data_IF_654599069853
#
_entry.id   IF_654599069853
#
_cell.length_a   1.000
_cell.length_b   1.000
_cell.length_c   1.000
_cell.angle_alpha   90.00
_cell.angle_beta   90.00
_cell.angle_gamma   90.00
#
_symmetry.space_group_name_H-M   'P 1'
#
loop_
_entity.id
_entity.type
_entity.pdbx_description
1 polymer ?
#
# COMPACT_ATOMS: atom_id res chain seq x y z
N UNK A 1 -30.08 -6.55 -14.53
CA UNK A 1 -30.15 -6.12 -13.26
C UNK A 1 -29.49 -4.63 -12.95
N UNK A 2 -30.43 -3.84 -12.15
CA UNK A 2 -30.11 -2.73 -11.82
C UNK A 2 -29.38 -2.44 -10.58
N UNK A 3 -28.12 -2.20 -10.79
CA UNK A 3 -27.11 -2.24 -9.31
C UNK A 3 -26.32 -0.52 -9.11
N UNK A 4 -26.46 -0.44 -7.92
CA UNK A 4 -26.37 1.38 -7.64
C UNK A 4 -24.83 0.91 -6.90
N UNK A 5 -23.95 1.29 -7.74
CA UNK A 5 -22.60 1.59 -6.83
C UNK A 5 -22.35 3.13 -5.97
N UNK A 6 -22.13 3.00 -4.45
CA UNK A 6 -22.03 3.89 -3.79
C UNK A 6 -20.41 3.85 -2.91
N UNK A 7 -19.78 5.09 -3.95
CA UNK A 7 -18.47 5.41 -3.39
C UNK A 7 -18.39 6.57 -2.25
N UNK A 8 -17.60 6.11 -0.72
CA UNK A 8 -17.17 7.16 -0.17
C UNK A 8 -15.98 7.79 -0.35
N UNK A 9 -15.68 8.60 0.06
CA UNK A 9 -14.61 10.09 -0.06
C UNK A 9 -13.65 8.96 0.47
N UNK A 10 -13.59 8.32 1.66
CA UNK A 10 -12.54 7.08 2.03
C UNK A 10 -11.73 6.43 0.98
N UNK A 11 -12.87 6.37 -0.21
CA UNK A 11 -12.14 5.25 -1.23
C UNK A 11 -11.39 6.07 -2.24
N UNK A 12 -10.26 6.01 -2.38
CA UNK A 12 -9.16 6.49 -3.16
C UNK A 12 -9.05 5.78 -4.42
N UNK A 13 -9.13 6.02 -5.79
CA UNK A 13 -9.19 5.50 -6.58
C UNK A 13 -10.38 5.53 -7.59
N UNK A 14 -10.42 4.53 -8.64
CA UNK A 14 -11.34 4.68 -9.76
C UNK A 14 -11.80 3.22 -9.82
N UNK A 15 -11.42 2.47 -9.07
CA UNK A 15 -12.21 0.97 -9.06
C UNK A 15 -13.27 1.09 -9.12
N UNK A 16 -14.73 1.83 -8.63
CA UNK A 16 -16.14 2.16 -8.42
C UNK A 16 -16.47 2.29 -9.99
N UNK A 17 -15.58 3.09 -10.29
CA UNK A 17 -16.15 3.92 -11.66
C UNK A 17 -16.49 2.64 -12.67
N UNK A 18 -14.77 1.98 -12.82
CA UNK A 18 -14.26 0.90 -13.88
C UNK A 18 -15.26 -0.37 -13.61
N UNK A 19 -15.41 -0.32 -11.94
CA UNK A 19 -16.71 -2.14 -12.07
C UNK A 19 -17.88 -1.24 -12.99
N UNK A 20 -18.61 -0.12 -12.49
CA UNK A 20 -19.57 0.31 -12.92
C UNK A 20 -19.49 -0.02 -14.79
N UNK A 21 -18.38 0.86 -15.57
CA UNK A 21 -18.27 0.81 -16.72
C UNK A 21 -18.49 -0.92 -17.21
N UNK A 22 -17.74 -1.71 -16.67
CA UNK A 22 -17.70 -3.16 -16.63
C UNK A 22 -19.37 -4.19 -16.50
N UNK A 23 -19.53 -3.89 -15.60
CA UNK A 23 -20.97 -3.97 -15.39
C UNK A 23 -21.80 -3.82 -16.18
N UNK A 24 -21.36 -2.20 -16.78
CA UNK A 24 -22.94 -2.10 -18.40
C UNK A 24 -22.04 -2.74 -19.55
N UNK A 25 -20.91 -2.60 -19.77
CA UNK A 25 -20.54 -3.83 -20.72
C UNK A 25 -21.03 -4.92 -20.62
N UNK A 26 -21.12 -5.77 -19.74
CA UNK A 26 -21.93 -6.73 -19.60
C UNK A 26 -23.70 -6.75 -19.62
N UNK A 27 -24.18 -5.60 -19.97
CA UNK A 27 -25.69 -5.36 -20.09
C UNK A 27 -26.26 -5.25 -18.75
N UNK A 28 -25.96 -4.63 -17.74
CA UNK A 28 -26.17 -4.52 -16.58
C UNK A 28 -26.68 -3.04 -16.68
N UNK A 29 -27.46 -2.36 -15.66
CA UNK A 29 -28.21 -1.23 -15.51
C UNK A 29 -27.49 -0.45 -14.15
N UNK A 30 -26.34 0.00 -14.62
CA UNK A 30 -25.34 0.21 -13.66
C UNK A 30 -25.20 1.70 -13.26
N UNK A 31 -25.97 2.09 -12.02
CA UNK A 31 -25.32 3.93 -11.75
C UNK A 31 -24.21 3.69 -10.62
N UNK A 32 -23.15 4.54 -10.69
CA UNK A 32 -21.98 5.19 -10.01
C UNK A 32 -23.08 6.29 -8.69
N UNK A 33 -22.58 6.25 -7.57
CA UNK A 33 -23.22 7.00 -6.91
C UNK A 33 -22.05 7.24 -5.91
N UNK A 34 -21.37 8.84 -5.82
CA UNK A 34 -20.54 9.56 -5.30
C UNK A 34 -20.51 11.16 -4.51
N UNK A 35 -20.47 11.10 -3.21
CA UNK A 35 -20.19 12.34 -2.84
C UNK A 35 -19.64 13.64 -3.87
N UNK A 36 -20.37 14.52 -3.86
CA UNK A 36 -19.86 15.64 -4.71
C UNK A 36 -18.65 16.44 -3.42
N UNK A 37 -17.36 16.39 -3.85
CA UNK A 37 -16.49 16.95 -3.34
C UNK A 37 -15.70 18.12 -3.97
N UNK A 38 -16.17 18.92 -4.71
CA UNK A 38 -15.89 19.88 -5.84
C UNK A 38 -16.58 20.32 -6.89
N UNK A 39 -15.91 21.27 -7.55
CA UNK A 39 -16.72 22.24 -8.37
C UNK A 39 -16.83 21.95 -9.62
N UNK A 40 -15.94 20.90 -10.34
CA UNK A 40 -15.93 19.79 -11.31
C UNK A 40 -17.00 18.55 -10.91
N UNK A 41 -17.84 17.76 -12.03
CA UNK A 41 -18.07 16.70 -11.95
C UNK A 41 -16.53 16.04 -11.88
N UNK A 42 -16.86 14.99 -10.57
CA UNK A 42 -15.44 13.76 -11.10
C UNK A 42 -15.90 13.23 -12.03
N UNK A 43 -15.11 13.07 -12.98
CA UNK A 43 -15.45 12.84 -14.46
C UNK A 43 -16.33 12.24 -15.03
N UNK A 44 -17.34 12.49 -15.41
CA UNK A 44 -18.80 12.10 -16.12
C UNK A 44 -17.59 10.79 -16.61
N UNK A 45 -17.73 9.78 -16.54
CA UNK A 45 -17.29 8.51 -16.81
C UNK A 45 -17.37 8.64 -18.52
N UNK A 46 -16.49 8.46 -18.78
CA UNK A 46 -16.29 8.15 -20.60
C UNK A 46 -16.66 6.52 -20.53
N UNK A 47 -18.05 6.59 -20.92
CA UNK A 47 -18.59 5.15 -20.94
C UNK A 47 -20.15 5.05 -20.71
N UNK A 48 -20.89 4.47 -21.32
CA UNK A 48 -22.63 4.47 -20.80
C UNK A 48 -22.83 4.11 -19.88
N UNK A 49 -22.22 4.25 -18.56
CA UNK A 49 -22.55 4.01 -17.31
C UNK A 49 -22.91 5.45 -16.47
N UNK A 50 -24.06 5.27 -15.85
CA UNK A 50 -24.67 6.60 -15.40
C UNK A 50 -23.93 6.96 -14.03
N UNK A 51 -23.89 7.77 -13.86
CA UNK A 51 -23.04 8.71 -12.75
C UNK A 51 -24.12 9.67 -11.82
N UNK A 52 -23.86 9.63 -10.57
CA UNK A 52 -24.71 10.67 -10.27
C UNK A 52 -23.79 11.30 -8.65
N UNK A 53 -23.32 12.37 -8.76
CA UNK A 53 -23.29 13.17 -7.79
C UNK A 53 -23.70 13.68 -6.81
N UNK A 54 -24.18 13.07 -5.30
CA UNK A 54 -24.87 13.28 -4.11
C UNK A 54 -23.88 14.76 -3.64
N UNK A 55 -24.68 15.91 -3.78
CA UNK A 55 -24.29 17.13 -2.82
C UNK A 55 -24.17 16.57 -1.62
N UNK A 56 -23.28 16.90 -0.86
CA UNK A 56 -23.68 16.55 1.00
C UNK A 56 -22.50 16.81 1.49
N UNK A 57 -22.75 17.51 2.37
CA UNK A 57 -21.41 18.14 3.89
C UNK A 57 -21.07 19.08 3.14
N UNK A 58 -19.66 19.24 3.63
CA UNK A 58 -18.38 20.75 3.09
C UNK A 58 -18.16 19.94 1.57
N UNK A 59 -17.97 20.70 1.18
CA UNK A 59 -17.37 20.70 -0.64
C UNK A 59 -16.20 19.82 -0.39
N UNK A 60 -15.17 20.76 -0.25
CA UNK A 60 -13.89 20.55 0.41
C UNK A 60 -13.47 20.12 2.34
N UNK A 61 -14.21 18.90 2.09
CA UNK A 61 -13.69 18.43 3.66
C UNK A 61 -12.40 18.09 3.27
N UNK A 62 -11.33 18.49 4.61
CA UNK A 62 -10.34 17.78 5.45
C UNK A 62 -10.03 16.25 5.23
N UNK A 63 -10.98 15.83 5.98
CA UNK A 63 -10.82 13.93 6.12
C UNK A 63 -12.11 13.89 6.09
N UNK A 64 -12.27 12.21 5.80
CA UNK A 64 -13.59 11.56 5.74
C UNK A 64 -14.36 11.90 6.98
N UNK A 65 -13.74 12.08 8.05
CA UNK A 65 -14.70 12.29 9.59
C UNK A 65 -15.22 13.22 9.42
N UNK A 66 -14.86 14.47 8.79
CA UNK A 66 -15.42 15.81 8.94
C UNK A 66 -17.08 15.44 7.99
N UNK A 67 -17.31 14.00 7.17
CA UNK A 67 -18.63 14.36 6.22
C UNK A 67 -19.25 13.37 7.36
N UNK A 68 -18.88 12.62 8.31
CA UNK A 68 -19.56 11.81 8.92
C UNK A 68 -20.93 12.14 9.84
N UNK A 69 -20.69 13.54 10.41
CA UNK A 69 -22.21 13.83 10.77
C UNK A 69 -23.38 13.95 9.38
N UNK A 70 -23.01 14.26 8.34
CA UNK A 70 -23.71 14.27 6.97
C UNK A 70 -24.18 13.33 6.43
N UNK A 71 -24.10 12.08 7.16
CA UNK A 71 -24.24 10.90 6.64
C UNK A 71 -25.80 10.37 6.56
N UNK A 72 -26.52 10.62 7.73
CA UNK A 72 -27.99 11.22 7.41
C UNK A 72 -28.54 11.63 6.15
N UNK A 73 -28.04 12.90 5.65
CA UNK A 73 -28.53 13.73 4.21
C UNK A 73 -27.98 13.25 3.03
N UNK A 74 -27.16 12.09 3.64
CA UNK A 74 -26.61 11.28 2.17
C UNK A 74 -27.54 10.45 1.66
N UNK A 75 -27.88 9.06 3.13
CA UNK A 75 -28.62 8.12 3.09
C UNK A 75 -30.22 8.93 2.41
N UNK A 76 -30.85 10.31 3.00
CA UNK A 76 -31.51 10.79 2.24
C UNK A 76 -31.89 11.32 1.40
N UNK A 77 -30.61 11.64 0.65
CA UNK A 77 -30.89 11.49 -0.85
C UNK A 77 -30.16 10.51 -1.63
N UNK A 78 -29.84 9.59 -1.18
CA UNK A 78 -29.59 8.53 -2.29
C UNK A 78 -31.42 7.72 -1.62
N UNK A 79 -32.15 7.76 -1.06
CA UNK A 79 -33.62 6.87 -1.34
C UNK A 79 -34.47 8.00 -1.96
N UNK A 80 -34.05 9.17 -2.33
CA UNK A 80 -34.69 10.35 -3.44
C UNK A 80 -33.86 9.76 -4.92
N UNK A 81 -33.07 9.16 -4.79
CA UNK A 81 -32.49 8.78 -5.87
C UNK A 81 -32.72 7.34 -6.34
N UNK A 82 -33.43 6.38 -5.81
CA UNK A 82 -33.49 5.60 -5.49
C UNK A 82 -35.36 5.59 -5.78
N UNK A 83 -36.14 6.25 -5.00
CA UNK A 83 -37.45 6.29 -5.13
C UNK A 83 -38.06 6.42 -7.01
N UNK A 84 -36.96 6.82 -7.80
CA UNK A 84 -37.34 6.96 -9.35
C UNK A 84 -37.21 5.75 -9.93
N UNK A 85 -35.95 4.78 -9.60
CA UNK A 85 -35.32 3.88 -9.85
C UNK A 85 -34.38 2.88 -8.86
N UNK A 86 -35.55 1.98 -8.19
CA UNK A 86 -35.03 1.43 -6.88
C UNK A 86 -34.05 0.64 -7.79
N UNK A 87 -33.06 0.32 -7.33
CA UNK A 87 -31.65 -0.76 -7.57
C UNK A 87 -32.06 -1.98 -6.79
N UNK A 88 -31.38 -3.54 -7.24
CA UNK A 88 -32.11 -4.72 -7.59
C UNK A 88 -31.12 -5.19 -6.27
N UNK A 89 -29.99 -4.68 -6.24
CA UNK A 89 -28.78 -4.70 -5.49
C UNK A 89 -27.99 -2.76 -5.23
N UNK A 90 -27.54 -3.02 -4.17
CA UNK A 90 -26.64 -2.19 -3.97
C UNK A 90 -25.05 -2.41 -3.40
N UNK A 91 -24.18 -2.00 -4.15
CA UNK A 91 -22.83 -2.46 -4.13
C UNK A 91 -22.19 -0.92 -3.13
N UNK A 92 -21.87 -0.80 -1.83
CA UNK A 92 -21.68 -0.23 -1.32
C UNK A 92 -20.10 -0.34 -0.91
N UNK A 93 -18.51 1.06 -1.63
CA UNK A 93 -17.79 0.88 -0.87
C UNK A 93 -17.22 2.53 0.23
N UNK A 94 -16.40 1.43 0.74
CA UNK A 94 -15.77 2.49 1.94
C UNK A 94 -16.40 2.61 3.35
N UNK A 95 -16.46 3.21 3.92
CA UNK A 95 -16.96 3.06 5.42
C UNK A 95 -18.20 4.04 5.58
N UNK A 96 -17.78 5.31 4.80
CA UNK A 96 -19.09 6.43 5.07
C UNK A 96 -20.00 6.18 3.68
N UNK A 97 -19.64 5.63 2.79
CA UNK A 97 -20.32 5.72 1.51
C UNK A 97 -21.30 4.09 2.25
N UNK A 98 -20.74 3.24 2.65
CA UNK A 98 -21.04 1.89 3.18
C UNK A 98 -22.35 2.37 3.92
N UNK A 99 -21.63 3.28 4.98
CA UNK A 99 -23.32 3.75 5.94
C UNK A 99 -24.37 4.47 5.62
N UNK A 100 -24.32 5.26 4.66
CA UNK A 100 -25.05 6.05 4.34
C UNK A 100 -26.11 5.22 3.33
N UNK A 101 -25.24 4.32 1.94
CA UNK A 101 -26.03 3.31 1.45
C UNK A 101 -26.73 2.17 1.99
N UNK A 102 -26.22 1.98 3.39
CA UNK A 102 -26.94 0.98 4.28
C UNK A 102 -28.30 1.38 4.96
N UNK A 103 -28.07 2.99 5.44
CA UNK A 103 -29.48 3.47 5.92
C UNK A 103 -30.54 3.42 4.71
N UNK A 104 -30.13 3.75 3.71
CA UNK A 104 -31.07 4.42 2.42
C UNK A 104 -31.21 2.92 2.17
N UNK A 105 -30.55 1.92 1.52
CA UNK A 105 -30.93 0.60 1.87
C UNK A 105 -31.62 -0.46 2.39
N UNK A 106 -31.98 -0.36 3.54
CA UNK A 106 -32.82 -0.20 4.97
C UNK A 106 -34.10 -0.18 4.46
N UNK A 107 -34.43 0.54 4.45
CA UNK A 107 -35.97 1.35 4.54
C UNK A 107 -36.51 0.84 3.20
N UNK A 108 -35.93 0.41 2.00
CA UNK A 108 -36.42 -0.33 0.83
C UNK A 108 -36.37 -1.41 0.54
N UNK A 109 -35.69 -1.85 1.87
CA UNK A 109 -35.31 -3.40 2.20
C UNK A 109 -34.26 -4.04 0.70
N UNK A 110 -33.43 -2.88 0.10
CA UNK A 110 -32.59 -3.80 -1.11
C UNK A 110 -31.49 -4.09 -0.33
N UNK A 111 -31.04 -5.38 -0.75
CA UNK A 111 -29.51 -5.88 -0.41
C UNK A 111 -28.19 -5.26 -0.64
N UNK A 112 -27.76 -5.24 0.32
CA UNK A 112 -26.47 -4.82 0.16
C UNK A 112 -24.89 -5.64 0.20
N UNK A 113 -24.15 -5.17 -0.27
CA UNK A 113 -22.85 -6.23 -1.31
C UNK A 113 -21.60 -4.53 -0.51
N UNK A 114 -20.87 -4.80 1.03
CA UNK A 114 -20.17 -3.81 1.58
C UNK A 114 -18.84 -4.34 1.26
N UNK A 115 -17.95 -3.40 0.31
CA UNK A 115 -16.62 -3.37 0.15
C UNK A 115 -15.76 -2.44 0.80
N UNK A 116 -14.36 -3.25 1.55
CA UNK A 116 -13.59 -2.56 2.70
C UNK A 116 -12.73 -2.62 1.66
N UNK A 117 -12.04 -1.33 1.76
CA UNK A 117 -10.51 -1.11 0.75
C UNK A 117 -9.58 -0.78 1.95
N UNK A 118 -9.23 -1.73 2.70
CA UNK A 118 -8.26 -1.70 3.93
C UNK A 118 -9.25 -1.89 5.08
N UNK A 119 -9.18 -2.60 6.09
CA UNK A 119 -9.63 -2.61 7.52
C UNK A 119 -9.00 -2.16 8.32
N UNK A 120 -9.46 -0.89 9.14
CA UNK A 120 -8.76 -0.44 10.34
C UNK A 120 -8.13 -1.47 10.90
N UNK A 121 -8.73 -2.52 11.06
CA UNK A 121 -8.42 -3.58 12.13
C UNK A 121 -7.05 -4.32 11.49
N UNK A 122 -6.57 -4.13 10.17
CA UNK A 122 -5.16 -4.54 9.26
C UNK A 122 -3.99 -3.90 9.46
N UNK A 123 -4.36 -2.48 9.94
CA UNK A 123 -3.42 -1.26 10.34
C UNK A 123 -2.60 -1.39 12.13
N UNK A 124 -1.70 -1.47 12.05
CA UNK A 124 -1.10 -1.99 13.74
C UNK A 124 -0.20 -0.55 13.93
N UNK A 125 0.28 0.75 12.87
CA UNK A 125 0.66 1.56 13.63
C UNK A 125 0.04 2.59 14.61
N UNK A 126 0.22 2.59 16.51
CA UNK A 126 -0.43 3.13 17.16
C UNK A 126 0.48 4.90 17.26
N UNK A 127 -0.40 5.43 16.33
CA UNK A 127 -0.08 7.18 16.90
C UNK A 127 -0.94 7.99 16.69
N UNK A 128 -1.62 8.87 17.39
CA UNK A 128 -2.05 10.51 17.56
C UNK A 128 -3.28 10.34 16.98
N UNK A 129 -3.66 9.60 15.94
CA UNK A 129 -5.30 9.21 14.80
C UNK A 129 -5.88 8.85 16.17
N UNK A 130 -5.76 8.40 17.13
CA UNK A 130 -6.50 7.66 17.69
C UNK A 130 -8.11 7.72 18.06
N UNK A 131 -8.53 8.91 18.20
CA UNK A 131 -9.87 9.21 18.23
C UNK A 131 -10.39 9.20 16.77
N UNK A 132 -9.76 9.26 15.76
CA UNK A 132 -10.27 9.56 14.15
C UNK A 132 -10.68 8.06 13.97
N UNK A 133 -9.36 7.40 14.35
CA UNK A 133 -9.93 5.95 14.13
C UNK A 133 -10.58 4.71 15.19
N UNK A 134 -11.09 5.40 16.16
CA UNK A 134 -12.00 5.10 16.78
C UNK A 134 -13.57 4.97 15.68
N UNK A 135 -13.88 5.78 15.67
CA UNK A 135 -15.33 6.25 15.16
C UNK A 135 -15.07 5.09 13.56
N UNK A 136 -14.38 4.91 13.52
CA UNK A 136 -13.97 4.02 12.26
C UNK A 136 -14.07 2.43 12.42
N UNK A 137 -12.92 2.33 13.85
CA UNK A 137 -13.28 1.25 14.37
C UNK A 137 -14.65 0.50 14.80
N UNK A 138 -15.68 1.39 15.37
CA UNK A 138 -16.67 1.30 15.64
C UNK A 138 -17.58 0.61 14.82
N UNK A 139 -17.79 1.93 13.50
CA UNK A 139 -18.43 1.38 12.32
C UNK A 139 -18.44 0.57 11.37
N UNK A 140 -17.25 0.11 11.08
CA UNK A 140 -16.57 -0.96 10.39
C UNK A 140 -17.18 -2.40 10.81
N UNK A 141 -17.27 -2.87 12.11
CA UNK A 141 -17.72 -3.89 12.20
C UNK A 141 -19.30 -4.02 12.01
N UNK A 142 -19.92 -2.71 12.56
CA UNK A 142 -21.63 -2.60 12.09
C UNK A 142 -22.16 -3.02 10.84
N UNK A 143 -21.27 -2.48 9.90
CA UNK A 143 -21.62 -2.55 8.39
C UNK A 143 -21.45 -4.04 7.97
N UNK A 144 -19.93 -4.23 8.72
CA UNK A 144 -19.85 -5.65 8.25
C UNK A 144 -21.04 -6.58 8.29
N UNK A 145 -21.32 -6.66 9.91
CA UNK A 145 -22.34 -7.44 9.94
C UNK A 145 -23.95 -6.98 9.54
N UNK A 146 -24.14 -6.20 9.27
CA UNK A 146 -25.80 -5.62 8.50
C UNK A 146 -25.11 -5.62 7.01
N UNK A 147 -24.60 -5.77 6.49
CA UNK A 147 -24.40 -6.19 4.65
C UNK A 147 -24.99 -7.62 4.50
N UNK A 148 -25.79 -7.90 3.50
CA UNK A 148 -25.64 -9.08 3.22
C UNK A 148 -24.84 -9.67 2.47
N UNK A 149 -23.94 -9.41 2.18
CA UNK A 149 -22.28 -9.85 1.79
C UNK A 149 -21.20 -9.12 1.81
N UNK A 150 -20.26 -9.07 2.82
CA UNK A 150 -19.01 -8.56 2.87
C UNK A 150 -18.36 -9.03 1.55
N UNK A 151 -17.43 -7.74 1.32
CA UNK A 151 -16.14 -8.64 0.78
C UNK A 151 -14.80 -7.65 0.95
N UNK A 152 -13.61 -8.00 0.99
CA UNK A 152 -12.17 -7.59 1.16
C UNK A 152 -11.21 -8.03 0.17
N UNK A 153 -10.07 -6.87 0.21
CA UNK A 153 -8.97 -7.11 -1.42
C UNK A 153 -8.09 -8.26 -0.82
N UNK A 154 -8.13 -8.71 -0.02
CA UNK A 154 -7.28 -10.24 0.26
C UNK A 154 -7.74 -11.27 1.03
N UNK A 155 -7.29 -12.50 1.24
CA UNK A 155 -7.78 -13.39 2.12
C UNK A 155 -7.15 -13.51 3.56
N UNK A 156 -6.13 -12.44 3.97
CA UNK A 156 -6.17 -12.23 5.25
C UNK A 156 -7.66 -11.06 5.46
N UNK A 157 -7.76 -10.04 4.90
CA UNK A 157 -9.37 -9.25 4.95
C UNK A 157 -10.22 -10.09 4.90
N UNK A 158 -10.48 -11.12 4.19
CA UNK A 158 -12.24 -12.41 4.25
C UNK A 158 -11.76 -12.83 5.47
N UNK A 159 -10.64 -13.18 5.93
CA UNK A 159 -10.40 -13.90 7.35
C UNK A 159 -10.84 -12.95 9.06
N UNK A 160 -10.59 -11.44 8.28
CA UNK A 160 -10.55 -10.50 9.77
C UNK A 160 -12.28 -9.97 9.33
N UNK A 161 -12.93 -9.99 7.79
CA UNK A 161 -14.25 -9.83 8.11
C UNK A 161 -14.97 -11.24 8.66
N UNK A 162 -14.86 -12.05 8.57
CA UNK A 162 -15.22 -13.54 9.06
C UNK A 162 -15.02 -13.33 10.54
N UNK A 163 -14.22 -12.65 11.23
CA UNK A 163 -14.11 -12.31 12.40
C UNK A 163 -15.12 -11.67 13.00
N UNK A 164 -15.19 -10.25 12.28
CA UNK A 164 -16.22 -8.85 12.55
C UNK A 164 -17.44 -9.34 12.15
N UNK A 165 -17.87 -10.14 11.73
CA UNK A 165 -19.47 -11.08 11.52
C UNK A 165 -19.84 -12.17 11.94
N UNK A 166 -18.19 -12.94 12.72
CA UNK A 166 -18.73 -13.90 13.61
C UNK A 166 -19.40 -15.20 12.51
N UNK A 167 -19.22 -15.15 11.55
CA UNK A 167 -19.07 -15.99 10.39
C UNK A 167 -18.73 -15.87 8.94
N UNK A 168 -18.02 -17.21 8.43
CA UNK A 168 -17.66 -17.04 7.08
C UNK A 168 -18.60 -17.10 5.67
N UNK A 169 -19.96 -17.46 6.12
CA UNK A 169 -21.16 -17.06 5.10
C UNK A 169 -21.18 -15.70 4.41
N UNK A 170 -21.54 -15.65 3.26
CA UNK A 170 -21.53 -14.69 2.63
C UNK A 170 -20.66 -13.84 2.79
N UNK A 171 -18.81 -14.14 2.70
CA UNK A 171 -17.97 -12.92 2.66
C UNK A 171 -17.07 -13.81 1.78
N UNK A 172 -16.71 -12.62 1.07
CA UNK A 172 -15.76 -13.28 -0.16
C UNK A 172 -14.71 -12.10 -0.75
N UNK A 173 -13.44 -12.65 -1.31
CA UNK A 173 -12.50 -11.88 -1.83
C UNK A 173 -13.04 -11.17 -3.11
N UNK A 174 -12.68 -10.00 -3.28
CA UNK A 174 -12.89 -8.92 -4.38
C UNK A 174 -11.67 -8.19 -4.61
N UNK A 175 -11.20 -8.41 -5.41
CA UNK A 175 -9.96 -8.21 -5.60
C UNK A 175 -10.03 -6.27 -6.73
N UNK A 176 -9.05 -5.63 -6.50
CA UNK A 176 -8.95 -4.47 -7.23
C UNK A 176 -8.29 -5.15 -8.88
N UNK A 177 -8.72 -4.70 -10.03
CA UNK A 177 -8.56 -5.05 -11.21
C UNK A 177 -7.76 -4.22 -11.70
N UNK A 178 -7.02 -4.77 -13.01
CA UNK A 178 -6.44 -3.86 -13.70
C UNK A 178 -6.67 -4.14 -15.70
N UNK A 179 -6.79 -2.49 -15.68
CA UNK A 179 -7.53 -2.89 -17.07
C UNK A 179 -5.95 -3.56 -18.15
N UNK A 180 -6.23 -4.43 -18.77
CA UNK A 180 -5.53 -5.17 -19.59
C UNK A 180 -5.89 -4.97 -20.80
N UNK A 181 -6.05 -3.48 -21.15
CA UNK A 181 -5.60 -2.98 -22.67
C UNK A 181 -5.08 -1.83 -22.20
N UNK A 182 -4.68 -1.47 -21.20
CA UNK A 182 -4.14 -0.03 -21.12
C UNK A 182 -2.59 -0.98 -20.13
N UNK A 183 -2.62 -1.67 -19.75
CA UNK A 183 -1.17 -2.00 -18.84
C UNK A 183 -0.89 -3.48 -19.57
N UNK A 184 -0.61 -3.16 -20.65
CA UNK A 184 0.41 -4.47 -21.83
C UNK A 184 1.65 -4.56 -21.34
N UNK A 185 2.62 -5.52 -21.85
CA UNK A 185 4.06 -5.73 -22.17
C UNK A 185 4.23 -4.63 -22.83
N UNK A 186 3.53 -4.66 -24.48
CA UNK A 186 3.95 -3.85 -25.51
C UNK A 186 3.30 -2.37 -25.66
N UNK A 187 4.39 -1.42 -25.85
CA UNK A 187 3.62 -0.20 -26.08
C UNK A 187 5.31 0.77 -25.88
N UNK A 188 5.03 1.52 -26.01
CA UNK A 188 5.88 3.13 -25.44
C UNK A 188 6.04 2.85 -24.30
N UNK A 189 7.59 3.32 -24.42
CA UNK A 189 8.30 2.94 -22.57
C UNK A 189 8.95 4.43 -22.53
N UNK A 190 9.31 4.59 -21.26
CA UNK A 190 10.28 5.82 -20.96
C UNK A 190 11.61 5.50 -20.74
N UNK A 191 12.54 7.04 -21.57
CA UNK A 191 14.04 6.25 -21.85
C UNK A 191 14.46 5.71 -20.89
N UNK A 192 15.58 5.34 -20.83
CA UNK A 192 16.16 4.39 -20.17
C UNK A 192 17.84 4.35 -20.05
N UNK A 193 18.87 4.53 -19.12
CA UNK A 193 19.92 4.26 -19.34
C UNK A 193 20.11 2.99 -19.29
N UNK A 194 21.18 2.88 -19.73
CA UNK A 194 21.66 1.16 -19.79
C UNK A 194 21.64 0.32 -18.27
N UNK A 195 21.60 0.95 -17.42
CA UNK A 195 21.55 0.67 -15.95
C UNK A 195 20.22 -0.70 -16.02
N UNK A 196 19.57 -1.38 -15.54
CA UNK A 196 18.84 -2.16 -14.98
C UNK A 196 17.59 -1.30 -13.99
N UNK A 197 16.15 -0.96 -14.36
CA UNK A 197 15.67 -0.13 -13.77
C UNK A 197 14.51 -0.52 -12.65
N UNK A 198 14.97 -0.63 -11.36
CA UNK A 198 14.13 -0.55 -10.27
C UNK A 198 13.43 0.44 -10.27
N UNK A 199 11.80 -0.07 -10.22
CA UNK A 199 10.71 0.98 -10.48
C UNK A 199 9.92 0.77 -8.85
N UNK A 200 9.77 2.25 -7.90
CA UNK A 200 8.96 1.95 -6.89
C UNK A 200 7.92 3.20 -7.17
N UNK A 201 6.91 2.69 -6.75
CA UNK A 201 5.90 3.81 -7.27
C UNK A 201 4.71 3.59 -5.93
N UNK A 202 4.28 4.92 -4.89
CA UNK A 202 3.24 4.92 -4.57
C UNK A 202 2.77 6.01 -4.47
N UNK A 203 1.49 6.69 -3.42
CA UNK A 203 0.78 7.61 -3.27
C UNK A 203 1.74 9.12 -3.34
N UNK A 204 2.68 8.87 -1.95
CA UNK A 204 3.58 9.71 -1.44
C UNK A 204 4.43 9.47 -1.30
N UNK A 205 5.77 10.24 -0.88
CA UNK A 205 7.40 10.04 -0.78
C UNK A 205 7.24 9.65 1.16
N UNK A 206 6.36 9.42 1.34
CA UNK A 206 6.36 9.36 2.95
C UNK A 206 6.79 8.12 3.73
N UNK A 207 7.36 8.08 4.84
CA UNK A 207 8.17 6.96 5.34
C UNK A 207 7.50 5.27 5.29
N UNK A 208 6.46 5.47 5.31
CA UNK A 208 4.94 4.40 5.37
C UNK A 208 5.25 3.57 4.26
N UNK A 209 5.37 4.13 2.80
CA UNK A 209 5.66 3.77 1.79
C UNK A 209 7.32 2.72 1.69
N UNK A 210 7.91 3.05 2.16
CA UNK A 210 9.39 2.15 2.94
C UNK A 210 10.73 2.31 1.54
N UNK A 211 10.35 3.87 0.88
CA UNK A 211 11.59 3.80 -0.73
C UNK A 211 12.51 3.94 -0.19
N UNK A 212 13.16 3.85 1.40
CA UNK A 212 14.20 4.18 1.87
C UNK A 212 14.79 2.57 1.96
N UNK A 213 13.88 1.14 2.16
CA UNK A 213 14.26 0.03 1.89
C UNK A 213 15.25 -0.81 0.20
N UNK A 214 14.18 0.25 -0.89
CA UNK A 214 14.75 0.14 -1.65
C UNK A 214 15.84 1.09 -2.07
N UNK A 215 16.13 2.21 -1.51
CA UNK A 215 17.37 3.24 -1.82
C UNK A 215 18.56 2.26 -0.80
N UNK A 216 18.21 1.68 0.48
CA UNK A 216 19.31 0.86 0.99
C UNK A 216 19.84 -0.51 0.66
N UNK A 217 18.68 -1.22 -0.34
CA UNK A 217 19.46 -2.24 -0.88
C UNK A 217 20.10 -2.21 -2.26
N UNK A 218 20.13 -0.71 -2.80
CA UNK A 218 20.40 -0.41 -4.10
C UNK A 218 22.13 -0.45 -4.36
N UNK A 219 22.76 -0.07 -2.77
CA UNK A 219 23.86 -0.83 -2.79
C UNK A 219 24.79 -2.17 -2.89
N UNK A 220 23.97 -2.78 -2.41
CA UNK A 220 23.95 -3.86 -2.86
C UNK A 220 23.85 -4.53 -4.55
N UNK A 221 23.25 -3.70 -5.06
CA UNK A 221 22.95 -3.98 -6.57
C UNK A 221 23.46 -3.09 -7.17
N UNK A 222 24.81 -3.80 -8.24
CA UNK A 222 25.49 -2.91 -8.89
C UNK A 222 24.95 -2.89 -10.07
N UNK A 223 24.98 -1.92 -11.04
CA UNK A 223 24.32 -1.85 -12.17
C UNK A 223 23.04 -1.05 -12.61
N UNK A 224 22.50 -1.29 -11.47
CA UNK A 224 21.05 -0.70 -10.90
C UNK A 224 20.30 0.49 -10.52
N UNK A 225 19.45 1.22 -11.40
CA UNK A 225 19.07 2.50 -11.09
C UNK A 225 17.82 2.21 -10.33
N UNK A 226 17.10 3.21 -9.06
CA UNK A 226 15.99 3.15 -8.43
C UNK A 226 15.42 4.48 -9.16
N UNK A 227 14.18 4.06 -9.42
CA UNK A 227 13.38 5.37 -9.93
C UNK A 227 12.21 5.89 -8.69
N UNK A 228 11.81 6.58 -8.37
CA UNK A 228 10.83 6.59 -7.01
C UNK A 228 9.57 7.67 -8.48
N UNK A 229 8.59 6.82 -8.01
CA UNK A 229 7.34 7.47 -8.51
C UNK A 229 6.19 7.94 -7.68
N UNK A 230 5.60 8.92 -7.68
CA UNK A 230 4.29 9.21 -7.05
C UNK A 230 3.08 9.41 -7.64
N UNK A 231 1.91 9.59 -7.38
CA UNK A 231 0.85 9.17 -7.67
C UNK A 231 -0.26 10.45 -7.36
N UNK A 232 -0.01 10.83 -6.05
CA UNK A 232 -0.62 12.35 -5.35
C UNK A 232 -0.11 13.67 -5.79
N UNK A 233 -0.25 14.74 -5.64
CA UNK A 233 -0.16 15.73 -6.10
C UNK A 233 1.24 16.46 -4.35
N UNK A 234 1.98 17.00 -5.25
CA UNK A 234 2.84 17.33 -4.46
C UNK A 234 2.69 18.36 -3.28
N UNK A 235 3.55 18.80 -2.37
CA UNK A 235 3.32 19.51 -1.18
C UNK A 235 4.21 19.87 -0.67
N UNK A 236 4.78 20.48 0.68
CA UNK A 236 5.47 21.01 1.21
C UNK A 236 6.23 19.80 1.97
N UNK A 237 5.04 18.86 2.48
CA UNK A 237 5.82 17.36 3.63
C UNK A 237 6.31 16.81 2.08
N UNK A 238 5.89 16.79 1.19
CA UNK A 238 6.32 15.87 0.13
C UNK A 238 7.90 15.91 -0.35
N UNK A 239 8.26 17.52 -0.22
CA UNK A 239 9.41 17.57 -0.87
C UNK A 239 9.78 17.58 0.20
N UNK A 240 10.09 17.95 1.60
CA UNK A 240 10.53 17.44 3.24
C UNK A 240 11.00 16.24 2.86
N UNK A 241 10.14 15.19 2.79
CA UNK A 241 10.18 13.79 2.84
C UNK A 241 11.05 13.68 0.81
N UNK A 242 11.12 14.03 0.14
CA UNK A 242 11.68 13.81 -0.62
C UNK A 242 13.58 14.67 -0.77
N UNK A 243 13.95 15.25 -0.11
CA UNK A 243 15.17 15.88 0.48
C UNK A 243 15.39 15.11 1.55
N UNK A 244 15.01 14.49 2.31
CA UNK A 244 15.18 13.12 3.71
C UNK A 244 15.91 11.89 2.44
N UNK A 245 15.66 11.34 1.59
CA UNK A 245 15.05 10.45 0.61
C UNK A 245 16.80 10.76 0.18
N UNK A 246 17.13 11.62 -0.09
CA UNK A 246 17.90 12.22 -1.42
C UNK A 246 19.17 12.27 -0.26
N UNK A 247 19.14 12.71 1.06
CA UNK A 247 20.08 12.74 2.35
C UNK A 247 20.45 11.09 2.01
N UNK A 248 19.22 10.05 2.34
CA UNK A 248 19.71 8.72 2.49
C UNK A 248 20.37 8.13 1.53
N UNK A 249 19.79 8.46 -0.28
CA UNK A 249 20.79 8.15 -1.26
C UNK A 249 22.34 8.48 -0.91
N UNK A 250 22.89 9.70 -0.30
CA UNK A 250 24.24 9.88 -0.57
C UNK A 250 24.76 9.28 0.79
N UNK A 251 23.88 8.84 2.01
CA UNK A 251 24.53 8.35 3.02
C UNK A 251 24.77 6.86 2.40
N UNK A 252 24.16 6.03 1.71
CA UNK A 252 24.30 4.88 1.27
C UNK A 252 25.23 4.89 -0.55
N UNK A 253 26.12 6.30 -0.52
CA UNK A 253 26.59 6.33 -1.90
C UNK A 253 26.06 5.83 -3.06
N UNK A 254 24.76 6.09 -3.15
CA UNK A 254 24.17 5.66 -4.38
C UNK A 254 23.38 6.75 -4.99
N UNK A 255 23.52 8.49 -4.32
CA UNK A 255 22.54 9.55 -4.58
C UNK A 255 22.72 9.30 -6.43
N UNK A 256 24.05 9.02 -7.28
CA UNK A 256 23.73 9.16 -8.66
C UNK A 256 22.72 7.91 -9.46
N UNK A 257 22.66 6.81 -8.74
CA UNK A 257 21.37 5.78 -9.06
C UNK A 257 20.00 5.97 -8.62
N UNK A 258 19.73 7.37 -7.81
CA UNK A 258 18.43 7.79 -7.50
C UNK A 258 17.93 8.50 -8.07
N UNK A 259 16.50 7.94 -9.01
CA UNK A 259 16.19 9.23 -9.88
C UNK A 259 14.64 9.54 -9.01
N UNK A 260 14.00 10.59 -8.96
CA UNK A 260 12.60 10.96 -8.22
C UNK A 260 11.85 11.64 -9.98
N UNK A 261 11.21 10.30 -10.11
CA UNK A 261 10.25 11.08 -11.17
C UNK A 261 9.34 12.21 -10.36
N UNK A 262 8.80 11.99 -9.58
CA UNK A 262 7.80 12.86 -8.92
C UNK A 262 6.51 12.53 -9.07
N UNK A 263 5.32 13.42 -9.48
CA UNK A 263 4.13 12.89 -9.61
C UNK A 263 3.60 12.41 -10.99
N UNK A 264 3.42 11.39 -11.42
CA UNK A 264 3.47 10.65 -12.75
C UNK A 264 1.51 10.91 -12.97
N UNK A 265 1.56 11.67 -14.14
CA UNK A 265 -0.08 11.67 -14.98
C UNK A 265 -0.36 10.08 -14.98
N UNK A 266 -1.74 9.62 -14.73
CA UNK A 266 -2.00 8.55 -14.83
C UNK A 266 -1.95 7.58 -16.20
N UNK A 267 -2.38 8.28 -17.41
CA UNK A 267 -1.69 8.54 -18.49
C UNK A 267 -0.13 8.27 -19.06
N UNK A 268 0.66 8.06 -18.04
CA UNK A 268 2.23 7.50 -18.21
C UNK A 268 2.29 6.38 -17.48
N UNK A 269 1.48 6.38 -16.56
CA UNK A 269 1.97 5.48 -15.94
C UNK A 269 2.75 3.78 -16.17
N UNK A 270 1.91 3.66 -17.52
CA UNK A 270 2.29 2.35 -18.38
C UNK A 270 3.60 2.59 -18.59
N UNK A 271 3.72 3.60 -19.09
CA UNK A 271 5.18 3.90 -19.97
C UNK A 271 6.34 3.31 -18.88
N UNK A 272 5.97 4.13 -17.66
CA UNK A 272 6.87 4.30 -16.60
C UNK A 272 7.00 2.92 -16.40
N UNK A 273 5.75 1.80 -16.35
CA UNK A 273 5.71 0.56 -15.58
C UNK A 273 6.48 -0.48 -16.70
N UNK A 274 6.10 0.04 -17.50
CA UNK A 274 6.99 -0.84 -19.03
C UNK A 274 8.60 -0.98 -19.01
N UNK A 275 8.85 0.67 -18.55
CA UNK A 275 10.38 0.90 -18.51
C UNK A 275 10.98 -0.10 -17.71
N UNK A 276 10.73 -0.54 -16.41
CA UNK A 276 11.15 -1.15 -15.38
C UNK A 276 11.05 -2.86 -15.47
N UNK A 277 12.72 -2.76 -15.26
CA UNK A 277 13.01 -4.52 -15.03
C UNK A 277 12.75 -5.20 -14.19
N UNK A 278 12.58 -4.65 -12.57
CA UNK A 278 11.70 -5.16 -11.89
C UNK A 278 10.85 -3.84 -10.99
N UNK A 279 9.49 -4.23 -10.78
CA UNK A 279 8.63 -3.05 -9.52
C UNK A 279 8.83 -3.56 -8.16
N UNK A 280 9.30 -2.69 -7.26
CA UNK A 280 9.59 -2.87 -5.57
C UNK A 280 8.90 -2.28 -4.73
N UNK A 281 7.76 -2.98 -3.81
CA UNK A 281 6.54 -2.37 -3.40
C UNK A 281 7.47 -3.08 -1.54
N UNK A 282 7.60 -2.16 -1.48
CA UNK A 282 8.25 -1.97 0.01
C UNK A 282 7.30 -1.25 1.22
N UNK A 283 5.83 -1.12 0.94
CA UNK A 283 5.19 -0.03 2.37
C UNK A 283 5.35 -0.69 3.50
N UNK A 284 5.43 -0.10 4.52
CA UNK A 284 5.28 -0.72 5.37
C UNK A 284 3.89 -1.19 6.37
N UNK A 285 3.42 -0.63 6.11
CA UNK A 285 1.74 -0.71 5.90
C UNK A 285 1.34 -1.45 4.93
N UNK A 286 -0.08 -2.28 4.87
CA UNK A 286 -0.44 -2.93 3.75
C UNK A 286 -1.44 -1.78 2.95
N UNK A 287 -0.32 -1.38 1.67
CA UNK A 287 -1.26 -0.87 0.52
C UNK A 287 -1.79 -1.39 -0.62
N UNK A 288 -3.12 -1.06 -1.44
CA UNK A 288 -3.78 -1.35 -2.27
C UNK A 288 -2.75 -2.12 -3.67
N UNK A 289 -2.97 -3.71 -3.43
CA UNK A 289 -2.09 -3.79 -4.73
C UNK A 289 -2.14 -3.85 -6.48
N UNK A 290 -2.90 -2.32 -6.47
CA UNK A 290 -3.46 -1.54 -7.71
C UNK A 290 -1.72 -1.90 -8.62
N UNK A 291 -0.40 -0.93 -8.44
CA UNK A 291 0.96 -0.85 -8.50
C UNK A 291 1.41 -2.32 -8.85
N UNK A 292 1.44 -3.62 -8.36
CA UNK A 292 1.93 -4.59 -8.28
C UNK A 292 0.97 -5.33 -9.42
N UNK A 293 -0.40 -5.28 -9.59
CA UNK A 293 -1.33 -5.90 -10.67
C UNK A 293 -1.09 -4.89 -11.63
N UNK A 294 -0.59 -3.92 -11.83
CA UNK A 294 -0.21 -2.95 -13.28
C UNK A 294 0.99 -3.55 -13.66
N UNK A 295 2.00 -4.01 -12.93
CA UNK A 295 3.43 -4.23 -13.40
C UNK A 295 3.04 -5.67 -13.74
N UNK A 296 2.42 -6.62 -12.68
CA UNK A 296 2.50 -7.33 -13.31
C UNK A 296 1.54 -8.36 -14.64
N UNK A 297 0.46 -7.23 -15.43
CA UNK A 297 -0.17 -6.99 -16.61
C UNK A 297 0.74 -6.80 -17.56
N UNK A 298 1.57 -5.66 -17.16
CA UNK A 298 2.46 -5.44 -18.26
C UNK A 298 4.09 -6.12 -18.32
N UNK A 299 3.97 -7.64 -17.97
CA UNK A 299 4.59 -8.57 -17.40
C UNK A 299 6.32 -7.91 -16.87
N UNK A 300 6.01 -7.32 -16.17
CA UNK A 300 6.61 -6.65 -15.20
C UNK A 300 7.30 -7.89 -13.97
N UNK A 301 7.75 -8.05 -13.38
CA UNK A 301 8.49 -8.75 -11.70
C UNK A 301 8.10 -8.06 -10.96
N UNK A 302 7.66 -8.48 -10.00
CA UNK A 302 7.13 -7.94 -8.79
C UNK A 302 7.56 -8.28 -7.72
N UNK A 303 8.77 -7.60 -7.20
CA UNK A 303 9.45 -7.53 -5.76
C UNK A 303 8.72 -7.09 -4.78
N UNK A 304 8.08 -7.94 -3.72
CA UNK A 304 7.70 -7.71 -2.27
C UNK A 304 8.95 -7.90 -0.81
N UNK A 305 8.58 -6.78 -0.07
CA UNK A 305 8.96 -7.40 1.40
C UNK A 305 8.32 -8.42 2.13
N UNK A 306 9.15 -9.35 2.48
CA UNK A 306 8.50 -10.42 2.94
C UNK A 306 8.42 -9.82 4.22
N UNK A 307 6.93 -9.93 4.55
CA UNK A 307 6.77 -9.72 6.17
C UNK A 307 6.39 -11.31 6.58
N UNK A 308 7.52 -11.30 7.24
CA UNK A 308 7.42 -12.79 8.19
C UNK A 308 5.86 -12.62 9.05
N UNK A 309 4.90 -13.53 8.58
CA UNK A 309 4.42 -14.36 9.64
C UNK A 309 4.90 -14.77 11.21
N UNK A 310 4.43 -14.23 12.18
CA UNK A 310 5.50 -15.01 12.86
C UNK A 310 4.41 -16.19 12.22
N UNK A 311 5.39 -17.87 12.94
CA UNK A 311 5.39 -18.99 12.94
C UNK A 311 4.92 -19.12 13.50
N UNK A 312 3.34 -19.70 13.66
CA UNK A 312 2.34 -20.13 14.75
C UNK A 312 3.11 -21.42 14.98
N UNK A 313 3.64 -21.40 16.10
CA UNK A 313 3.98 -22.71 17.07
C UNK A 313 3.57 -23.68 16.59
N UNK A 314 3.89 -24.63 16.39
CA UNK A 314 2.94 -25.89 16.04
C UNK A 314 2.97 -26.27 17.31
N UNK A 315 1.44 -26.89 17.82
CA UNK A 315 1.43 -27.25 19.57
C UNK A 315 2.76 -28.17 19.44
N UNK A 316 3.38 -28.01 20.72
CA UNK A 316 4.25 -29.34 20.60
C UNK A 316 3.33 -30.88 21.48
N UNK A 317 3.27 -31.70 20.47
CA UNK A 317 2.77 -32.81 20.89
C UNK A 317 3.45 -33.36 22.12
N UNK A 318 3.08 -33.10 23.07
CA UNK A 318 3.50 -33.81 24.22
C UNK A 318 3.86 -35.47 23.97
N UNK A 319 4.72 -35.69 23.56
CA UNK A 319 5.75 -36.90 23.48
C UNK A 319 6.36 -37.13 24.99
N UNK A 320 5.02 -37.92 26.17
CA UNK A 320 5.66 -38.28 27.04
C UNK A 320 6.25 -38.98 27.17
N UNK A 321 8.06 -39.03 27.14
CA UNK A 321 9.14 -39.58 27.54
C UNK A 321 9.34 -40.40 28.63
N UNK A 322 9.06 -41.54 29.34
CA UNK A 322 9.57 -42.27 30.46
C UNK A 322 11.03 -41.96 30.69
N UNK A 323 11.01 -41.67 31.65
CA UNK A 323 12.79 -41.37 32.48
C UNK A 323 13.21 -42.74 31.87
N UNK A 324 14.59 -43.24 31.63
CA UNK A 324 15.70 -43.88 31.99
C UNK A 324 17.07 -43.30 31.73
N UNK A 325 18.43 -43.56 32.81
CA UNK A 325 19.13 -43.07 33.31
C UNK A 325 20.62 -43.19 32.65
N UNK A 326 21.49 -42.47 32.86
CA UNK A 326 22.37 -42.49 32.92
C UNK A 326 23.49 -42.57 31.26
N UNK A 327 24.75 -42.13 30.93
CA UNK A 327 26.24 -41.48 31.66
C UNK A 327 27.01 -40.93 30.92
N UNK A 328 27.49 -40.02 31.66
CA UNK A 328 29.06 -39.56 31.47
C UNK A 328 29.51 -39.47 30.14
N UNK A 329 30.46 -38.40 29.67
CA UNK A 329 31.27 -38.03 28.98
C UNK A 329 31.44 -36.75 28.42
N UNK A 330 32.30 -35.93 28.56
CA UNK A 330 33.39 -34.99 28.41
C UNK A 330 33.67 -33.99 27.33
N UNK A 331 34.25 -32.80 27.33
CA UNK A 331 33.51 -31.92 26.26
C UNK A 331 34.81 -31.01 25.31
N UNK A 332 34.00 -30.48 24.23
CA UNK A 332 34.78 -30.62 23.23
C UNK A 332 34.22 -29.37 21.89
N UNK A 333 34.70 -28.82 22.10
CA UNK A 333 34.56 -27.92 20.93
C UNK A 333 33.93 -26.87 20.36
N UNK A 334 33.72 -25.27 20.15
CA UNK A 334 33.69 -24.19 19.56
C UNK A 334 33.48 -24.58 18.51
N UNK A 335 32.77 -24.44 17.48
CA UNK A 335 32.37 -24.06 15.60
C UNK A 335 31.77 -22.60 15.64
N UNK A 336 32.53 -21.81 15.47
CA UNK A 336 31.48 -20.82 14.05
C UNK A 336 31.24 -21.07 12.75
N UNK A 337 29.92 -20.74 12.98
CA UNK A 337 29.97 -21.52 11.43
C UNK A 337 29.14 -19.93 10.38
N UNK A 338 29.97 -19.34 10.15
CA UNK A 338 29.40 -18.53 9.18
C UNK A 338 28.75 -18.64 8.33
N UNK A 339 27.05 -18.13 8.28
CA UNK A 339 26.08 -17.76 7.38
C UNK A 339 26.44 -17.04 6.46
N UNK A 340 26.64 -17.26 5.52
CA UNK A 340 26.53 -16.94 4.14
C UNK A 340 24.70 -16.78 4.03
N UNK A 341 24.54 -15.10 3.10
CA UNK A 341 23.22 -15.50 2.75
C UNK A 341 22.80 -15.89 1.61
N UNK A 342 22.20 -17.23 1.67
CA UNK A 342 22.14 -17.95 0.03
C UNK A 342 20.77 -17.35 -0.60
N UNK A 343 20.60 -17.28 -1.85
CA UNK A 343 20.00 -16.77 -2.27
C UNK A 343 19.03 -18.17 -2.61
N UNK A 344 17.93 -18.74 -2.37
CA UNK A 344 17.01 -19.68 -2.54
C UNK A 344 15.79 -19.19 -3.28
N UNK A 345 16.05 -19.68 -4.87
CA UNK A 345 14.70 -19.64 -6.03
C UNK A 345 14.30 -20.85 -5.46
N UNK A 346 12.74 -20.86 -5.48
CA UNK A 346 11.72 -22.12 -5.12
C UNK A 346 10.81 -21.98 -6.53
N UNK A 347 11.18 -22.85 -7.42
CA UNK A 347 10.10 -23.23 -8.23
C UNK A 347 9.03 -24.68 -7.57
N UNK A 348 8.13 -23.96 -7.82
CA UNK A 348 6.97 -24.69 -7.99
C UNK A 348 6.51 -25.06 -8.97
N UNK A 349 6.65 -25.97 -9.99
CA UNK A 349 5.94 -26.54 -10.90
C UNK A 349 4.35 -27.37 -10.80
N UNK A 350 3.76 -27.17 -11.53
CA UNK A 350 3.02 -27.31 -12.77
C UNK A 350 1.65 -26.70 -13.22
N UNK A 351 2.12 -26.34 -14.11
CA UNK A 351 0.51 -26.18 -15.17
C UNK A 351 -0.45 -24.83 -14.52
N UNK A 352 0.45 -24.00 -15.16
CA UNK A 352 -1.08 -22.75 -15.55
C UNK A 352 -0.47 -21.35 -15.39
N UNK A 353 0.03 -20.08 -16.60
CA UNK A 353 0.41 -18.98 -16.20
C UNK A 353 0.95 -18.37 -14.80
N UNK A 354 1.11 -18.57 -13.91
CA UNK A 354 1.65 -18.22 -12.48
C UNK A 354 2.20 -16.78 -12.45
N UNK A 355 1.93 -15.90 -12.45
CA UNK A 355 2.74 -14.74 -12.12
C UNK A 355 3.97 -14.96 -11.14
N UNK A 356 5.04 -14.51 -11.66
CA UNK A 356 6.01 -14.19 -10.87
C UNK A 356 6.33 -13.48 -10.14
N UNK A 357 6.02 -14.04 -8.70
CA UNK A 357 6.60 -12.96 -7.65
C UNK A 357 7.92 -13.37 -7.31
N UNK A 358 8.88 -12.84 -6.96
CA UNK A 358 10.28 -12.71 -6.31
C UNK A 358 9.97 -11.96 -4.67
N UNK A 359 10.65 -12.89 -4.26
CA UNK A 359 10.33 -12.80 -2.49
C UNK A 359 12.04 -12.14 -2.01
N UNK A 360 11.96 -10.85 -1.60
CA UNK A 360 13.03 -10.44 -1.01
C UNK A 360 13.49 -10.75 -0.21
N UNK A 361 14.51 -11.35 0.46
CA UNK A 361 14.81 -11.12 2.15
C UNK A 361 16.09 -10.77 2.44
N UNK A 362 15.94 -9.46 2.80
CA UNK A 362 16.39 -8.91 3.43
C UNK A 362 17.19 -8.90 4.97
N UNK A 363 18.10 -9.28 5.46
CA UNK A 363 18.85 -9.79 6.63
C UNK A 363 18.76 -8.33 7.50
N UNK A 364 18.38 -8.26 8.99
CA UNK A 364 18.54 -7.15 9.57
C UNK A 364 19.87 -7.36 10.10
N UNK A 365 21.11 -6.65 9.66
CA UNK A 365 22.29 -6.12 10.02
C UNK A 365 21.95 -4.90 11.22
N UNK A 366 21.84 -5.11 12.53
CA UNK A 366 22.08 -4.14 13.67
C UNK A 366 23.91 -4.30 13.89
N UNK A 367 23.65 -2.51 13.16
CA UNK A 367 25.05 -2.14 13.36
C UNK A 367 25.34 -1.81 15.03
N UNK A 368 25.60 -2.11 16.19
CA UNK A 368 26.28 -2.02 17.17
C UNK A 368 27.82 -1.98 17.21
N UNK A 369 28.09 -0.04 17.60
CA UNK A 369 29.31 -0.42 17.79
C UNK A 369 29.03 0.65 19.16
N UNK A 370 29.37 0.26 20.35
CA UNK A 370 29.79 0.64 21.77
C UNK A 370 31.45 0.50 21.90
N UNK A 371 32.11 1.70 21.87
CA UNK A 371 33.05 1.59 22.87
C UNK A 371 33.23 3.62 23.20
N UNK A 372 32.97 3.58 24.28
CA UNK A 372 33.50 4.19 25.55
C UNK A 372 35.13 4.34 25.40
N UNK A 373 35.44 5.44 25.90
CA UNK A 373 35.69 6.28 26.70
C UNK A 373 37.03 7.20 26.39
N UNK A 374 37.47 8.41 27.31
CA UNK A 374 36.44 9.73 27.83
C UNK A 374 37.74 11.34 27.88
N UNK A 375 37.25 11.97 27.77
CA UNK A 375 38.16 13.11 27.72
C UNK A 375 37.20 13.95 29.45
N UNK A 376 37.69 14.83 30.18
CA UNK A 376 38.72 16.09 29.33
C UNK A 376 40.34 16.43 30.67
N UNK A 377 40.87 17.08 30.16
CA UNK A 377 41.68 17.84 31.42
C UNK A 377 42.99 18.83 30.58
N UNK A 378 43.04 19.70 29.73
CA UNK A 378 43.71 20.98 30.33
C UNK A 378 45.32 21.06 30.33
N UNK A 379 45.85 21.90 29.65
CA UNK A 379 46.97 23.09 29.77
C UNK A 379 48.23 22.66 29.55
N UNK A 380 48.50 23.08 28.36
CA UNK A 380 49.93 24.13 27.65
C UNK A 380 51.14 23.93 29.07
N UNK A 381 52.16 24.50 28.27
CA UNK A 381 53.04 25.35 26.78
C UNK A 381 54.58 24.46 26.88
N UNK A 382 54.96 24.87 25.59
CA UNK A 382 56.21 25.21 24.96
C UNK A 382 57.22 24.90 23.96
N UNK A 383 57.62 25.75 22.86
CA UNK A 383 58.87 26.46 22.83
C UNK A 383 59.29 25.80 21.17
N UNK A 384 59.44 26.52 20.21
CA UNK A 384 60.42 26.42 19.29
C UNK A 384 60.48 26.32 18.19
N UNK A 385 60.37 27.66 17.01
CA UNK A 385 61.35 27.45 15.55
C UNK A 385 60.74 26.93 14.84
N UNK A 386 61.17 27.41 13.66
CA UNK A 386 61.25 28.29 12.90
C UNK A 386 60.99 28.07 11.49
N UNK A 387 61.05 29.43 10.62
CA UNK A 387 61.60 29.42 8.99
C UNK A 387 60.57 28.88 8.03
N UNK A 388 60.39 29.58 6.77
CA UNK A 388 60.31 31.03 6.19
C UNK A 388 59.78 31.41 5.13
N UNK A 389 59.02 32.46 4.80
CA UNK A 389 58.71 33.33 3.72
C UNK A 389 57.36 32.44 2.96
N UNK A 390 55.97 33.31 2.44
CA UNK A 390 56.16 34.40 1.78
C UNK A 390 54.93 34.42 0.20
N UNK A 391 53.92 35.18 0.09
CA UNK A 391 53.69 35.42 -0.86
C UNK A 391 52.23 35.76 -1.11
N UNK A 392 51.14 36.57 -0.41
CA UNK A 392 50.66 37.73 -1.29
C UNK A 392 49.59 37.38 -2.09
N UNK A 393 48.33 37.39 -2.23
CA UNK A 393 47.06 38.54 -2.72
C UNK A 393 46.00 37.76 -3.89
N UNK A 394 45.15 37.66 -3.43
CA UNK A 394 43.39 38.21 -3.96
C UNK A 394 43.81 37.95 -5.60
N UNK A 395 42.85 37.47 -6.09
CA UNK A 395 41.03 37.89 -6.61
C UNK A 395 40.16 37.24 -6.51
#
# INVERSE_FOLDING_TARGET
>A
MKIAIVSGDDVVGEDPEQLGVALTAQGHDATVCFRRNGPRPAKATAGACRSVAVPVGPRAAADAIDVLPYVGDWAAKLERVWSKKQPDVVHAYGWLGGLAAQLAARRRRVPVVQTFLGLTAASRAHDAASARRSERQRIEPLLARSAAWATGESSAEVDMLAQLRHSRARVSALTCGVDSERYTPTGPEIARDGLQRILCVAPNPLQHNGFDIAISALSRVPGAEVVIAETEATNTVHDDARAQLQYLAKEFGVADRVRFAGTIPGKEMPMWVRSADIMVCTPREPLRPSTALQAMASGVVVGRRDRRRPRRRRPRRHHRRRTAARKSGRPGRRAETASRPALSVRKHGRGRAQPRTVTLRMGADRARRAECLPEPGRARPGIHRSVIDGGTVMQ
#
